data_IF_893184503463
#
_entry.id   IF_893184503463
#
_cell.length_a   1.000
_cell.length_b   1.000
_cell.length_c   1.000
_cell.angle_alpha   90.00
_cell.angle_beta   90.00
_cell.angle_gamma   90.00
#
_symmetry.space_group_name_H-M   'P 1'
#
loop_
_entity.id
_entity.type
_entity.pdbx_description
1 polymer ?
#
# COMPACT_ATOMS: atom_id res chain seq x y z
N UNK A 1 29.04 15.91 -31.81
CA UNK A 1 29.05 14.79 -32.03
C UNK A 1 27.01 15.19 -32.75
N UNK A 2 26.67 14.88 -33.89
CA UNK A 2 25.86 15.37 -34.51
C UNK A 2 24.72 13.75 -34.69
N UNK A 3 23.93 14.49 -33.78
CA UNK A 3 23.15 13.19 -34.03
C UNK A 3 22.02 13.00 -35.53
N UNK A 4 22.20 11.72 -36.07
CA UNK A 4 21.47 11.59 -37.43
C UNK A 4 20.11 11.89 -37.19
N UNK A 5 19.29 11.74 -38.39
CA UNK A 5 17.39 11.36 -38.28
C UNK A 5 17.68 10.30 -38.08
N UNK A 6 18.48 9.44 -38.51
CA UNK A 6 18.56 7.60 -38.19
C UNK A 6 18.49 6.98 -36.81
N UNK A 7 19.42 8.18 -36.03
CA UNK A 7 19.64 7.85 -34.46
C UNK A 7 18.12 8.27 -33.68
N UNK A 8 17.61 9.10 -34.23
CA UNK A 8 16.24 9.56 -33.65
C UNK A 8 15.03 8.69 -33.79
N UNK A 9 14.96 7.99 -35.22
CA UNK A 9 14.54 7.22 -35.85
C UNK A 9 14.32 5.35 -34.97
N UNK A 10 15.76 5.47 -34.68
CA UNK A 10 16.15 3.97 -34.19
C UNK A 10 15.50 4.08 -32.64
N UNK A 11 15.53 5.16 -31.78
CA UNK A 11 15.35 5.64 -31.05
C UNK A 11 13.61 5.19 -30.71
N UNK A 12 13.08 6.03 -31.78
CA UNK A 12 11.66 5.52 -31.69
C UNK A 12 10.90 4.38 -31.78
N UNK A 13 11.62 3.47 -32.77
CA UNK A 13 11.14 2.20 -32.91
C UNK A 13 12.03 1.05 -32.15
N UNK A 14 12.67 1.29 -30.96
CA UNK A 14 14.01 0.46 -30.51
C UNK A 14 12.66 0.55 -28.93
N UNK A 15 12.33 -0.84 -28.84
CA UNK A 15 11.45 -1.87 -28.16
C UNK A 15 9.61 -1.91 -28.20
N UNK A 16 9.21 -2.27 -29.16
CA UNK A 16 7.66 -2.83 -29.49
C UNK A 16 8.28 -4.46 -29.98
N UNK A 17 8.30 -5.30 -29.20
CA UNK A 17 8.40 -6.78 -29.29
C UNK A 17 6.99 -6.97 -29.74
N UNK A 18 6.87 -7.49 -30.89
CA UNK A 18 5.34 -8.02 -31.63
C UNK A 18 5.01 -9.03 -30.79
N UNK A 19 3.36 -8.71 -30.42
CA UNK A 19 2.73 -9.87 -30.51
C UNK A 19 0.84 -9.54 -29.94
N UNK A 20 0.39 -9.57 -31.44
CA UNK A 20 -1.11 -9.53 -31.00
C UNK A 20 -1.68 -8.19 -31.30
N UNK A 21 -1.95 -7.62 -32.66
CA UNK A 21 -3.36 -7.15 -33.05
C UNK A 21 -3.36 -6.64 -34.20
N UNK A 22 -3.26 -7.07 -35.39
CA UNK A 22 -2.80 -6.87 -36.56
C UNK A 22 -4.48 -7.02 -37.89
N UNK A 23 -5.08 -6.37 -37.51
CA UNK A 23 -6.29 -6.62 -38.45
C UNK A 23 -6.89 -4.65 -38.76
N UNK A 24 -7.28 -4.07 -37.55
CA UNK A 24 -7.48 -2.57 -37.84
C UNK A 24 -6.39 -1.70 -38.13
N UNK A 25 -5.23 -2.26 -37.63
CA UNK A 25 -3.70 -0.74 -37.62
C UNK A 25 -3.70 -1.05 -39.40
N UNK A 26 -3.25 -2.28 -40.16
CA UNK A 26 -3.35 -2.28 -41.47
C UNK A 26 -3.77 -1.67 -42.13
N UNK A 27 -5.35 -1.66 -41.79
CA UNK A 27 -6.23 -0.61 -42.89
C UNK A 27 -5.83 1.06 -42.40
N UNK A 28 -5.28 1.37 -41.41
CA UNK A 28 -4.86 2.93 -41.15
C UNK A 28 -3.92 3.00 -42.12
N UNK A 29 -2.59 1.96 -42.02
CA UNK A 29 -1.30 2.41 -42.39
C UNK A 29 -0.93 1.77 -43.37
N UNK A 30 -2.43 1.26 -44.05
CA UNK A 30 -1.69 1.46 -45.91
C UNK A 30 -1.97 2.32 -46.83
N UNK A 31 -2.60 3.26 -46.41
CA UNK A 31 -3.28 4.69 -47.09
C UNK A 31 -2.01 5.43 -46.85
N UNK A 32 -0.99 5.70 -46.18
CA UNK A 32 -0.12 6.98 -45.83
C UNK A 32 1.56 6.50 -45.52
N UNK A 33 2.12 4.69 -45.95
CA UNK A 33 3.35 5.01 -45.83
C UNK A 33 3.88 4.19 -47.35
N UNK A 34 3.84 5.54 -48.37
CA UNK A 34 4.53 5.04 -49.68
C UNK A 34 5.96 5.84 -49.00
N UNK A 35 6.62 5.31 -49.26
CA UNK A 35 8.33 5.66 -48.92
C UNK A 35 8.74 6.99 -50.26
N UNK A 36 8.02 6.80 -51.20
CA UNK A 36 7.91 7.54 -52.29
C UNK A 36 7.67 9.17 -52.12
N UNK A 37 6.38 8.64 -51.71
CA UNK A 37 5.59 9.75 -51.22
C UNK A 37 6.12 10.89 -50.29
N UNK A 38 6.70 10.20 -49.02
CA UNK A 38 7.39 10.82 -48.19
C UNK A 38 8.70 11.42 -48.92
N UNK A 39 9.40 10.79 -49.66
CA UNK A 39 10.49 10.93 -50.40
C UNK A 39 9.87 12.80 -51.45
N UNK A 40 9.17 12.23 -52.26
CA UNK A 40 8.66 13.33 -52.77
C UNK A 40 8.29 14.78 -52.24
N UNK A 41 7.78 14.63 -51.08
CA UNK A 41 6.95 15.84 -49.96
C UNK A 41 8.44 16.10 -49.49
N UNK A 42 9.80 15.57 -49.08
CA UNK A 42 11.16 16.39 -48.81
C UNK A 42 11.15 16.72 -49.73
N UNK A 43 11.78 16.50 -51.00
CA UNK A 43 12.15 16.97 -52.62
C UNK A 43 11.53 18.31 -52.19
N UNK A 44 10.04 17.83 -52.54
CA UNK A 44 9.27 19.32 -53.11
C UNK A 44 9.44 20.49 -51.66
N UNK A 45 9.77 20.03 -50.75
CA UNK A 45 9.89 21.26 -49.19
C UNK A 45 11.79 21.73 -49.69
N UNK A 46 12.08 21.12 -50.27
CA UNK A 46 13.83 21.51 -50.41
C UNK A 46 13.72 22.11 -52.05
N UNK A 47 13.46 22.31 -52.98
CA UNK A 47 12.73 23.00 -54.07
C UNK A 47 12.04 23.99 -53.71
N UNK A 48 11.67 23.99 -52.65
CA UNK A 48 10.99 25.95 -52.36
C UNK A 48 9.71 26.70 -52.49
N UNK A 49 8.80 25.21 -52.58
CA UNK A 49 7.44 25.91 -52.57
C UNK A 49 6.05 25.14 -52.22
N UNK A 50 7.30 24.89 -50.80
CA UNK A 50 5.95 24.29 -49.73
C UNK A 50 6.17 25.06 -48.35
N UNK A 51 5.21 26.10 -48.03
CA UNK A 51 5.54 26.66 -46.52
C UNK A 51 5.35 25.49 -45.16
N UNK A 52 5.97 24.92 -45.18
CA UNK A 52 6.76 23.47 -44.12
C UNK A 52 5.71 24.48 -42.62
N UNK A 53 4.52 24.41 -42.54
CA UNK A 53 3.74 24.66 -41.26
C UNK A 53 4.47 23.37 -40.01
N UNK A 54 5.35 23.47 -39.25
CA UNK A 54 5.98 22.81 -38.47
C UNK A 54 4.32 22.23 -37.67
N UNK A 55 4.26 21.24 -37.73
CA UNK A 55 3.18 19.86 -36.64
C UNK A 55 3.93 20.85 -35.54
N UNK A 56 3.01 21.65 -34.75
CA UNK A 56 3.37 21.84 -33.18
C UNK A 56 3.10 20.03 -32.35
N UNK A 57 4.88 20.41 -31.77
CA UNK A 57 4.78 18.94 -31.37
C UNK A 57 4.00 18.71 -30.39
N UNK A 58 3.26 17.52 -30.35
CA UNK A 58 2.38 17.58 -29.28
C UNK A 58 2.43 17.44 -27.94
N UNK A 59 2.00 19.07 -27.64
CA UNK A 59 2.02 19.67 -26.01
C UNK A 59 2.02 18.05 -25.24
N UNK A 60 3.47 18.14 -25.06
CA UNK A 60 3.38 16.71 -24.02
C UNK A 60 2.78 17.47 -22.57
N UNK A 61 1.30 16.68 -22.26
CA UNK A 61 1.03 16.98 -20.94
C UNK A 61 1.83 16.62 -19.62
N UNK A 62 1.93 18.25 -19.23
CA UNK A 62 2.76 18.20 -18.02
C UNK A 62 2.21 17.56 -17.15
N UNK A 63 3.24 16.52 -16.84
CA UNK A 63 2.36 14.96 -15.89
C UNK A 63 2.82 16.24 -14.14
N UNK A 64 1.61 16.29 -13.48
CA UNK A 64 1.23 16.82 -12.30
C UNK A 64 1.21 15.94 -12.19
N UNK A 65 2.46 15.27 -10.51
CA UNK A 65 2.80 14.79 -10.11
C UNK A 65 1.83 14.75 -8.55
N UNK A 66 0.59 13.53 -8.70
CA UNK A 66 -0.06 12.83 -7.33
C UNK A 66 0.38 13.48 -5.66
N UNK A 67 0.93 14.53 -5.53
CA UNK A 67 0.87 14.99 -3.72
C UNK A 67 -0.55 14.64 -2.88
N UNK A 68 0.08 13.62 -2.43
CA UNK A 68 -1.34 13.88 -1.35
C UNK A 68 -0.98 14.91 -0.17
N UNK A 69 -2.50 14.71 0.52
CA UNK A 69 -1.99 16.03 1.81
C UNK A 69 -1.41 14.89 3.17
N UNK A 70 -0.34 15.57 3.63
CA UNK A 70 -0.08 14.71 4.76
C UNK A 70 -1.21 15.18 5.46
N UNK A 71 -1.90 15.45 6.00
CA UNK A 71 -3.29 15.33 7.18
C UNK A 71 -3.85 14.10 6.38
N UNK A 72 -3.62 13.34 5.27
CA UNK A 72 -4.46 12.31 4.99
C UNK A 72 -4.00 11.35 4.98
N UNK A 73 -2.47 11.42 4.47
CA UNK A 73 -1.09 10.33 4.39
C UNK A 73 0.36 10.23 4.72
N UNK A 74 1.05 9.97 5.49
CA UNK A 74 2.10 10.13 5.44
C UNK A 74 2.88 9.91 4.04
N UNK A 75 3.71 11.35 4.14
CA UNK A 75 4.34 11.26 2.77
C UNK A 75 5.60 10.22 2.90
N UNK A 76 5.60 9.81 1.54
CA UNK A 76 6.72 9.14 0.93
C UNK A 76 8.04 9.52 1.84
N UNK A 77 8.89 9.31 1.18
CA UNK A 77 10.27 9.40 1.42
C UNK A 77 10.49 10.20 -0.35
N UNK A 78 10.41 9.97 -1.23
CA UNK A 78 10.19 11.09 -2.16
C UNK A 78 8.98 11.74 -2.76
N UNK A 79 8.00 11.87 -1.53
CA UNK A 79 7.23 12.98 -1.87
C UNK A 79 7.87 14.24 -0.64
N UNK A 80 8.72 13.64 0.61
CA UNK A 80 9.40 14.94 1.39
C UNK A 80 10.58 15.24 0.27
N UNK A 81 11.46 14.09 -0.32
CA UNK A 81 12.41 15.20 -0.48
C UNK A 81 11.96 15.88 -2.03
N UNK A 82 11.17 15.73 -2.71
CA UNK A 82 10.76 16.62 -3.53
C UNK A 82 10.14 17.79 -2.53
N UNK A 83 9.09 17.59 -1.80
CA UNK A 83 8.65 19.23 -1.06
C UNK A 83 9.62 19.90 -0.52
N UNK A 84 10.56 19.54 0.36
CA UNK A 84 11.94 19.90 1.11
C UNK A 84 13.25 20.91 -0.20
N UNK A 85 12.74 20.82 -1.36
CA UNK A 85 13.14 21.42 -2.55
C UNK A 85 14.50 20.82 -2.89
N UNK A 86 14.92 19.73 -2.95
CA UNK A 86 16.42 19.32 -3.14
C UNK A 86 16.07 18.03 -4.72
N UNK A 87 16.71 18.44 -5.24
CA UNK A 87 16.44 18.32 -6.50
C UNK A 87 14.99 17.64 -6.94
N UNK A 88 14.02 18.43 -6.74
CA UNK A 88 12.26 18.59 -7.38
C UNK A 88 12.23 17.31 -8.77
N UNK A 89 12.58 17.78 -9.69
CA UNK A 89 12.92 17.20 -10.99
C UNK A 89 13.04 15.62 -10.71
N UNK A 90 14.13 15.39 -10.17
CA UNK A 90 14.72 13.87 -9.79
C UNK A 90 13.89 12.74 -9.10
N UNK A 91 12.95 13.56 -7.82
CA UNK A 91 12.30 13.06 -7.19
C UNK A 91 10.73 12.81 -7.73
N UNK A 92 10.10 13.64 -8.72
CA UNK A 92 9.14 13.64 -8.99
C UNK A 92 9.32 12.36 -10.86
N UNK A 93 10.69 12.29 -11.16
CA UNK A 93 10.44 11.17 -11.97
C UNK A 93 10.65 9.96 -11.12
N UNK A 94 10.90 9.84 -9.98
CA UNK A 94 10.56 8.71 -9.04
C UNK A 94 9.77 8.25 -8.66
N UNK A 95 9.08 9.26 -8.40
CA UNK A 95 7.43 8.84 -7.76
C UNK A 95 6.56 8.24 -8.99
N UNK A 96 6.98 8.62 -10.32
CA UNK A 96 6.25 8.55 -11.52
C UNK A 96 6.33 7.18 -11.70
N UNK A 97 8.09 6.72 -11.79
CA UNK A 97 8.15 5.64 -11.94
C UNK A 97 7.43 4.28 -10.96
N UNK A 98 7.64 4.56 -10.11
CA UNK A 98 6.57 3.70 -8.54
C UNK A 98 5.92 3.52 -8.88
N UNK A 99 4.91 4.62 -9.37
CA UNK A 99 3.72 4.78 -9.74
C UNK A 99 3.11 4.01 -10.78
N UNK A 100 3.97 3.69 -11.81
CA UNK A 100 3.24 3.34 -13.12
C UNK A 100 4.15 2.19 -13.56
N UNK A 101 4.99 1.70 -12.84
CA UNK A 101 5.88 0.32 -13.25
C UNK A 101 5.90 -0.70 -12.36
N UNK A 102 5.22 -0.27 -11.00
CA UNK A 102 5.15 -1.09 -9.97
C UNK A 102 3.86 -1.99 -9.98
N UNK A 103 3.43 -2.93 -9.34
CA UNK A 103 2.54 -3.67 -9.51
C UNK A 103 2.59 -4.98 -7.89
N UNK A 104 1.68 -5.22 -7.49
CA UNK A 104 2.29 -6.04 -6.23
C UNK A 104 2.79 -7.71 -6.76
N UNK A 105 2.60 -8.33 -8.23
CA UNK A 105 3.06 -9.33 -8.74
C UNK A 105 4.59 -9.02 -9.04
N UNK A 106 5.31 -7.61 -9.28
CA UNK A 106 6.70 -6.95 -9.33
C UNK A 106 7.57 -7.00 -8.28
N UNK A 107 6.67 -6.94 -6.96
CA UNK A 107 7.04 -6.47 -5.93
C UNK A 107 7.80 -7.77 -4.80
N UNK A 108 8.74 -8.10 -4.18
CA UNK A 108 9.12 -9.44 -3.73
C UNK A 108 8.45 -9.24 -2.25
N UNK A 109 7.78 -10.28 -1.50
CA UNK A 109 6.84 -10.35 -0.57
C UNK A 109 7.95 -9.84 0.74
N UNK A 110 9.20 -10.44 0.25
CA UNK A 110 9.82 -9.59 1.76
C UNK A 110 10.14 -8.79 1.92
N UNK A 111 9.75 -7.45 0.33
CA UNK A 111 10.30 -6.22 0.53
C UNK A 111 9.04 -5.45 1.17
N UNK A 112 7.89 -6.05 0.60
CA UNK A 112 6.20 -5.75 0.72
C UNK A 112 6.03 -5.65 2.52
N UNK A 113 6.46 -6.51 3.21
CA UNK A 113 6.23 -6.81 4.20
C UNK A 113 7.09 -6.12 5.31
N UNK A 114 8.59 -6.21 4.49
CA UNK A 114 9.63 -4.85 5.26
C UNK A 114 8.96 -3.41 5.35
N UNK A 115 8.32 -3.00 4.16
CA UNK A 115 7.78 -1.19 3.65
C UNK A 115 6.33 -1.45 5.02
N UNK A 116 5.77 -2.48 5.03
CA UNK A 116 4.28 -2.29 6.33
C UNK A 116 4.88 -2.01 6.76
N UNK A 117 6.48 -2.69 7.37
CA UNK A 117 6.72 -2.76 9.30
C UNK A 117 7.53 -1.58 9.45
N UNK A 118 7.49 -0.57 8.37
CA UNK A 118 8.15 0.46 8.24
C UNK A 118 7.00 1.29 8.71
N UNK A 119 6.16 1.33 7.90
CA UNK A 119 4.77 2.34 8.08
C UNK A 119 4.31 2.14 9.49
N UNK A 120 4.30 0.81 9.75
CA UNK A 120 3.83 0.68 11.44
C UNK A 120 4.14 0.93 12.20
N UNK A 121 6.14 0.84 12.42
CA UNK A 121 6.67 1.72 13.23
C UNK A 121 6.48 3.14 12.76
N UNK A 122 6.50 3.57 11.90
CA UNK A 122 6.57 5.04 11.62
C UNK A 122 5.53 5.78 12.08
N UNK A 123 3.95 5.03 12.63
CA UNK A 123 2.72 5.48 12.91
C UNK A 123 2.89 5.10 14.03
N UNK A 124 2.88 4.24 15.00
CA UNK A 124 3.53 3.95 15.87
C UNK A 124 4.39 4.72 16.87
N UNK A 125 5.11 5.40 16.39
CA UNK A 125 5.87 6.36 17.20
C UNK A 125 5.64 7.66 17.12
N UNK A 126 4.41 8.20 16.21
CA UNK A 126 3.65 9.44 15.84
C UNK A 126 2.54 9.27 17.09
N UNK A 127 1.71 8.06 17.78
CA UNK A 127 1.04 8.18 18.84
C UNK A 127 1.30 8.73 20.17
N UNK A 128 0.79 9.70 20.51
CA UNK A 128 1.11 10.40 21.59
C UNK A 128 0.19 9.07 22.94
N UNK A 129 0.78 8.87 23.88
CA UNK A 129 0.90 7.98 24.79
C UNK A 129 -1.28 8.91 25.72
N UNK A 130 -1.36 10.15 25.53
CA UNK A 130 -2.46 10.53 26.08
C UNK A 130 -3.47 10.22 24.98
N UNK A 131 -3.20 10.00 23.83
CA UNK A 131 -4.01 9.41 22.73
C UNK A 131 -4.60 8.26 23.06
N UNK A 132 -3.61 7.12 24.21
CA UNK A 132 -4.22 6.07 24.36
C UNK A 132 -5.20 6.05 25.31
N UNK A 133 -4.82 6.93 26.19
CA UNK A 133 -5.80 7.46 27.77
C UNK A 133 -7.12 7.91 27.27
N UNK A 134 -7.17 8.78 25.92
CA UNK A 134 -8.44 9.80 25.52
C UNK A 134 -9.29 8.80 24.74
N UNK A 135 -9.01 7.91 24.46
CA UNK A 135 -9.84 6.82 23.66
C UNK A 135 -11.15 6.13 24.68
N UNK A 136 -11.30 6.83 24.10
CA UNK A 136 -13.33 5.90 25.15
C UNK A 136 -13.72 4.94 23.60
N UNK A 137 -13.47 4.73 23.25
CA UNK A 137 -14.37 3.89 21.74
C UNK A 137 -15.50 4.39 21.15
N UNK A 138 -15.61 5.86 21.92
CA UNK A 138 -16.65 6.02 21.44
C UNK A 138 -16.03 7.23 19.83
N UNK A 139 -16.93 8.37 19.28
CA UNK A 139 -16.53 8.57 17.90
C UNK A 139 -15.65 10.12 18.30
N UNK A 140 -16.32 10.77 19.54
CA UNK A 140 -16.00 11.96 19.96
C UNK A 140 -14.44 11.96 20.24
N UNK A 141 -13.92 10.80 20.74
CA UNK A 141 -12.56 10.30 21.14
C UNK A 141 -11.86 9.96 19.96
N UNK A 142 -12.17 9.78 18.85
CA UNK A 142 -11.83 9.64 17.50
C UNK A 142 -11.02 10.90 17.10
N UNK A 143 -12.27 12.31 17.35
CA UNK A 143 -11.43 12.78 16.77
C UNK A 143 -10.32 14.02 17.99
N UNK A 144 -9.76 13.22 19.06
CA UNK A 144 -8.77 14.03 19.66
C UNK A 144 -7.78 13.26 19.41
N UNK A 145 -7.73 11.65 18.86
CA UNK A 145 -7.13 10.71 18.97
C UNK A 145 -6.23 10.58 17.48
N UNK A 146 -5.80 11.62 17.00
CA UNK A 146 -5.21 12.03 15.62
C UNK A 146 -4.33 10.63 14.79
N UNK A 147 -3.86 10.22 15.99
CA UNK A 147 -2.69 9.29 15.31
C UNK A 147 -3.20 7.99 15.53
N UNK A 148 -3.93 7.36 16.72
CA UNK A 148 -4.14 6.25 16.84
C UNK A 148 -5.76 6.78 15.67
N UNK A 149 -6.27 7.42 15.40
CA UNK A 149 -7.03 6.87 14.66
C UNK A 149 -6.62 7.30 13.24
N UNK A 150 -5.86 7.63 12.63
CA UNK A 150 -4.83 7.70 11.35
C UNK A 150 -4.37 5.72 11.58
N UNK A 151 -3.79 5.30 12.25
CA UNK A 151 -3.51 3.99 12.04
C UNK A 151 -4.85 3.55 11.83
N UNK A 152 -5.93 3.10 12.94
CA UNK A 152 -7.25 2.71 12.07
C UNK A 152 -7.30 2.53 11.10
N UNK A 153 -7.23 3.95 10.19
CA UNK A 153 -7.45 3.88 8.98
C UNK A 153 -6.98 3.27 8.07
N UNK A 154 -5.24 3.28 8.42
CA UNK A 154 -4.78 2.68 7.67
C UNK A 154 -4.72 1.28 7.77
N UNK A 155 -5.19 0.66 9.15
CA UNK A 155 -5.32 -0.72 8.53
C UNK A 155 -6.73 -1.15 8.07
N UNK A 156 -7.64 -0.29 8.28
CA UNK A 156 -8.92 -0.32 7.12
C UNK A 156 -8.46 -0.66 5.81
N UNK A 157 -8.26 0.63 5.41
CA UNK A 157 -7.30 0.72 4.23
C UNK A 157 -6.26 -0.49 3.56
N UNK A 158 -5.60 -1.39 4.13
CA UNK A 158 -4.72 -2.29 3.94
C UNK A 158 -5.64 -3.59 3.98
N UNK A 159 -6.77 -3.68 4.57
CA UNK A 159 -7.67 -4.95 4.59
C UNK A 159 -8.70 -4.23 2.97
N UNK A 160 -8.93 -3.76 3.35
CA UNK A 160 -9.51 -3.50 1.82
C UNK A 160 -9.03 -3.18 0.48
N UNK A 161 -8.03 -2.84 0.60
CA UNK A 161 -6.89 -3.16 -0.77
C UNK A 161 -6.35 -4.40 -0.70
N UNK A 162 -6.09 -5.62 0.18
CA UNK A 162 -6.38 -6.57 -0.09
C UNK A 162 -7.09 -7.33 -0.79
N UNK A 163 -8.34 -7.16 -0.29
CA UNK A 163 -9.67 -7.56 -0.45
C UNK A 163 -9.92 -7.35 -2.15
N UNK A 164 -9.70 -5.93 -2.31
CA UNK A 164 -10.12 -5.45 -3.62
C UNK A 164 -8.74 -5.86 -4.78
N UNK A 165 -7.78 -6.27 -4.59
CA UNK A 165 -6.57 -6.98 -5.42
C UNK A 165 -7.17 -8.15 -5.79
N UNK A 166 -7.53 -8.91 -4.46
CA UNK A 166 -7.65 -10.39 -4.71
C UNK A 166 -9.10 -10.43 -5.39
N UNK A 167 -10.02 -9.37 -5.57
CA UNK A 167 -11.07 -9.92 -5.97
C UNK A 167 -10.88 -9.95 -7.33
N UNK A 168 -10.28 -9.17 -8.12
CA UNK A 168 -9.19 -8.49 -8.96
C UNK A 168 -9.16 -9.61 -9.70
N UNK A 169 -8.12 -10.43 -8.99
CA UNK A 169 -7.14 -11.06 -9.77
C UNK A 169 -6.60 -12.33 -8.68
N UNK A 170 -7.27 -13.36 -8.71
CA UNK A 170 -7.39 -14.62 -7.58
C UNK A 170 -6.01 -14.64 -7.29
N UNK A 171 -4.84 -14.91 -8.67
CA UNK A 171 -3.20 -14.81 -8.31
C UNK A 171 -2.77 -14.15 -7.10
N UNK A 172 -3.39 -13.09 -6.57
CA UNK A 172 -2.66 -12.36 -5.99
C UNK A 172 -3.07 -12.51 -4.11
N UNK A 173 -4.05 -13.61 -4.27
CA UNK A 173 -4.33 -14.47 -3.19
C UNK A 173 -2.72 -15.20 -2.33
N UNK A 174 -2.34 -15.88 -3.02
CA UNK A 174 -1.15 -16.79 -3.02
C UNK A 174 0.10 -15.46 -2.34
N UNK A 175 0.16 -14.45 -3.20
CA UNK A 175 1.56 -13.40 -2.86
C UNK A 175 1.07 -12.77 -1.55
N UNK A 176 -0.34 -12.32 -1.21
CA UNK A 176 -0.61 -11.95 0.03
C UNK A 176 -0.35 -12.89 1.47
N UNK A 177 -0.10 -13.90 0.78
CA UNK A 177 -0.32 -15.60 2.07
C UNK A 177 1.28 -15.52 2.14
N UNK A 178 1.83 -15.36 0.95
CA UNK A 178 3.36 -15.19 0.66
C UNK A 178 3.69 -13.63 2.16
N UNK A 179 3.35 -12.80 1.95
CA UNK A 179 3.53 -11.68 2.54
C UNK A 179 3.07 -11.67 4.29
N UNK A 180 2.25 -12.28 4.13
CA UNK A 180 1.54 -12.68 5.59
C UNK A 180 2.56 -13.42 6.07
N UNK A 181 2.84 -14.67 5.58
CA UNK A 181 4.44 -15.24 5.99
C UNK A 181 5.29 -14.58 6.75
N UNK A 182 5.96 -13.69 5.32
CA UNK A 182 6.92 -12.79 5.89
C UNK A 182 6.95 -11.81 6.94
N UNK A 183 5.37 -11.12 7.27
CA UNK A 183 5.14 -10.46 8.35
C UNK A 183 5.38 -11.47 9.77
N UNK A 184 4.53 -12.76 9.73
CA UNK A 184 5.21 -13.55 10.77
C UNK A 184 6.28 -13.11 11.59
N UNK A 185 7.35 -13.63 10.93
CA UNK A 185 9.01 -13.73 10.82
C UNK A 185 9.54 -12.32 10.97
N UNK A 186 8.81 -10.85 10.51
CA UNK A 186 9.55 -10.16 11.27
C UNK A 186 8.51 -9.54 12.27
N UNK A 187 7.52 -10.55 12.99
CA UNK A 187 6.97 -10.06 14.06
C UNK A 187 5.81 -8.90 14.18
N UNK A 188 5.52 -8.82 12.63
CA UNK A 188 4.72 -7.75 12.26
C UNK A 188 2.81 -8.21 12.43
N UNK A 189 2.49 -8.49 13.44
CA UNK A 189 0.95 -9.02 13.78
C UNK A 189 -0.38 -8.16 13.20
N UNK A 190 0.24 -7.06 13.26
CA UNK A 190 -1.06 -5.65 13.01
C UNK A 190 -1.05 -5.64 11.52
N UNK A 191 -0.29 -5.44 10.69
CA UNK A 191 -0.94 -5.93 9.40
C UNK A 191 -0.45 -6.75 8.66
N UNK A 192 -0.14 -8.04 8.97
CA UNK A 192 -0.27 -9.00 9.14
C UNK A 192 -1.86 -9.93 9.55
N UNK A 193 -2.68 -9.29 10.42
CA UNK A 193 -4.27 -8.97 10.66
C UNK A 193 -4.93 -8.56 10.01
N UNK A 194 -4.93 -7.41 9.06
CA UNK A 194 -5.48 -6.58 8.39
C UNK A 194 -5.29 -7.50 6.92
N UNK A 195 -4.44 -8.06 6.48
CA UNK A 195 -3.96 -9.05 5.29
C UNK A 195 -4.69 -10.38 5.14
N UNK A 196 -4.81 -11.09 6.21
CA UNK A 196 -5.83 -12.08 6.62
C UNK A 196 -7.35 -11.64 6.91
N UNK A 197 -7.47 -10.50 7.15
CA UNK A 197 -9.04 -10.16 7.04
C UNK A 197 -9.92 -9.94 5.76
N UNK A 198 -8.34 -9.21 5.13
CA UNK A 198 -8.69 -8.84 3.78
C UNK A 198 -8.94 -9.81 3.03
N UNK A 199 -7.93 -11.05 3.23
CA UNK A 199 -8.01 -12.28 2.28
C UNK A 199 -9.66 -12.98 2.64
N UNK A 200 -10.37 -12.98 3.63
CA UNK A 200 -11.05 -13.48 4.47
C UNK A 200 -12.63 -13.35 3.74
N UNK A 201 -12.61 -11.81 3.23
CA UNK A 201 -13.83 -11.03 2.73
C UNK A 201 -13.94 -12.14 1.11
N UNK A 202 -12.94 -12.58 0.66
CA UNK A 202 -12.92 -13.59 -0.59
C UNK A 202 -13.56 -14.69 -0.48
N UNK A 203 -13.86 -15.92 -1.04
CA UNK A 203 -14.04 -17.07 -1.79
C UNK A 203 -12.71 -17.64 -1.80
N UNK A 204 -12.11 -18.35 -0.68
CA UNK A 204 -10.59 -18.67 -0.42
C UNK A 204 -10.68 -20.74 -0.93
N UNK A 205 -10.67 -21.18 -1.87
CA UNK A 205 -10.07 -22.51 -1.91
C UNK A 205 -9.54 -23.36 -0.75
N UNK A 206 -9.60 -24.40 -0.74
CA UNK A 206 -9.24 -25.28 0.31
C UNK A 206 -7.59 -24.92 1.01
N UNK A 207 -7.16 -24.78 0.21
CA UNK A 207 -5.43 -25.16 0.09
C UNK A 207 -5.45 -23.35 0.31
N UNK A 208 -5.55 -22.34 0.08
CA UNK A 208 -5.95 -20.91 0.68
C UNK A 208 -5.98 -20.70 2.35
N UNK A 209 -7.23 -21.75 2.03
CA UNK A 209 -8.08 -21.20 3.76
C UNK A 209 -6.99 -22.26 4.19
N UNK A 210 -6.94 -23.40 4.43
CA UNK A 210 -5.69 -24.15 5.19
C UNK A 210 -4.48 -23.44 5.29
N UNK A 211 -4.00 -22.81 4.50
CA UNK A 211 -2.30 -21.98 4.52
C UNK A 211 -2.86 -20.59 5.56
N UNK A 212 -3.69 -20.00 5.91
CA UNK A 212 -4.90 -18.60 6.17
C UNK A 212 -4.76 -19.54 7.55
N UNK A 213 -4.98 -20.66 8.23
CA UNK A 213 -5.83 -21.22 9.10
C UNK A 213 -4.69 -21.32 10.46
N UNK A 214 -3.50 -21.43 9.75
CA UNK A 214 -2.49 -21.56 10.56
C UNK A 214 -1.57 -19.86 11.26
N UNK A 215 -2.10 -19.05 10.31
CA UNK A 215 -1.98 -17.61 10.69
C UNK A 215 -2.78 -16.76 11.32
N UNK A 216 -4.07 -17.19 11.15
CA UNK A 216 -5.19 -16.59 12.33
C UNK A 216 -5.23 -17.27 13.34
N UNK A 217 -4.42 -18.32 13.79
CA UNK A 217 -4.27 -18.83 15.19
C UNK A 217 -3.52 -18.12 15.91
N UNK A 218 -2.68 -17.35 15.47
CA UNK A 218 -1.34 -16.76 15.49
C UNK A 218 -1.80 -15.11 16.29
N UNK A 219 -3.41 -14.74 15.04
CA UNK A 219 -3.18 -13.35 15.51
C UNK A 219 -4.98 -12.90 16.61
N UNK A 220 -5.46 -13.80 16.17
CA UNK A 220 -6.98 -14.01 17.08
C UNK A 220 -7.21 -14.03 18.28
N UNK A 221 -6.34 -14.92 19.14
CA UNK A 221 -6.19 -15.34 20.61
C UNK A 221 -5.88 -13.83 21.09
N UNK A 222 -6.83 -12.79 21.84
CA UNK A 222 -6.66 -11.65 22.32
C UNK A 222 -5.22 -11.86 23.95
N UNK A 223 -5.84 -12.98 24.38
CA UNK A 223 -4.84 -13.33 25.51
C UNK A 223 -3.67 -14.26 25.33
N UNK A 224 -3.86 -15.14 23.86
CA UNK A 224 -2.14 -15.21 23.63
C UNK A 224 -1.49 -14.19 23.36
N UNK A 225 -2.62 -13.10 22.53
CA UNK A 225 -1.47 -11.60 22.33
C UNK A 225 -1.10 -11.00 23.70
N UNK A 226 -1.91 -10.93 24.32
CA UNK A 226 -1.57 -10.25 25.69
C UNK A 226 -0.55 -10.94 26.40
N UNK A 227 -0.28 -12.46 26.56
CA UNK A 227 0.75 -12.94 27.20
C UNK A 227 1.83 -12.80 26.64
N UNK A 228 1.91 -13.04 25.15
CA UNK A 228 3.42 -12.23 24.55
C UNK A 228 3.81 -11.45 24.43
N UNK A 229 2.92 -9.87 24.73
CA UNK A 229 3.08 -8.93 24.79
C UNK A 229 4.05 -9.07 26.21
N UNK A 230 3.74 -9.30 27.28
CA UNK A 230 4.26 -9.67 28.92
C UNK A 230 5.65 -10.28 28.20
N UNK A 231 5.96 -11.23 27.79
CA UNK A 231 6.60 -12.20 27.25
C UNK A 231 7.88 -11.37 27.06
N UNK A 232 7.65 -10.46 25.67
CA UNK A 232 8.33 -10.05 24.90
C UNK A 232 9.08 -8.81 25.58
N UNK A 233 8.24 -7.79 25.97
CA UNK A 233 8.92 -7.35 27.35
C UNK A 233 9.88 -7.61 28.28
N UNK A 234 9.35 -8.82 28.56
CA UNK A 234 10.60 -9.29 29.52
C UNK A 234 11.99 -9.27 28.94
N UNK A 235 11.87 -9.62 27.69
CA UNK A 235 12.72 -9.98 26.73
C UNK A 235 13.39 -9.09 26.15
N UNK A 236 13.26 -7.76 26.03
CA UNK A 236 13.39 -6.60 25.63
C UNK A 236 13.39 -6.76 24.05
N UNK A 237 12.15 -7.64 23.29
CA UNK A 237 12.05 -8.35 22.10
C UNK A 237 10.35 -7.13 21.47
N UNK A 238 10.70 -6.42 20.63
CA UNK A 238 9.83 -5.79 19.67
C UNK A 238 9.24 -6.43 19.01
N UNK A 239 8.02 -6.53 18.34
CA UNK A 239 7.48 -6.92 17.97
C UNK A 239 6.18 -6.08 17.40
N UNK A 240 5.27 -5.62 16.37
CA UNK A 240 4.03 -4.53 16.39
C UNK A 240 2.65 -5.81 16.79
N UNK A 241 2.26 -5.55 17.30
CA UNK A 241 1.18 -6.07 17.96
C UNK A 241 -0.20 -5.19 17.48
N UNK A 242 -1.41 -6.47 16.69
CA UNK A 242 -2.30 -5.85 16.63
C UNK A 242 -3.23 -5.06 17.46
N UNK A 243 -3.44 -3.69 16.44
CA UNK A 243 -4.01 -2.43 16.93
C UNK A 243 -5.52 -2.96 17.98
N UNK A 244 -6.02 -3.61 17.24
CA UNK A 244 -7.33 -4.37 18.19
C UNK A 244 -7.49 -5.02 18.85
N UNK A 245 -6.04 -5.40 19.74
CA UNK A 245 -5.52 -6.32 21.64
C UNK A 245 -5.71 -5.08 21.75
N UNK A 246 -4.88 -4.05 21.44
CA UNK A 246 -4.51 -2.77 22.06
C UNK A 246 -5.77 -1.88 22.61
N UNK A 247 -6.60 -1.27 21.19
CA UNK A 247 -8.09 -0.89 21.79
C UNK A 247 -8.79 -1.84 22.76
N UNK A 248 -9.26 -3.09 22.85
CA UNK A 248 -9.74 -4.52 23.76
C UNK A 248 -8.86 -3.87 25.08
N UNK A 249 -7.64 -3.65 25.42
CA UNK A 249 -7.51 -3.47 26.69
C UNK A 249 -7.82 -2.11 26.86
N UNK A 250 -8.13 -1.11 26.02
CA UNK A 250 -8.33 0.13 26.67
C UNK A 250 -9.69 0.49 27.28
N UNK A 251 -10.35 -0.64 26.21
CA UNK A 251 -12.68 -0.61 26.72
C UNK A 251 -12.09 -0.96 27.62
N UNK A 252 -11.70 -2.65 28.13
CA UNK A 252 -11.68 -3.24 28.68
C UNK A 252 -11.24 -2.22 30.23
N UNK A 253 -10.83 -1.42 30.78
CA UNK A 253 -9.66 -0.33 31.89
C UNK A 253 -11.17 0.24 31.68
N UNK A 254 -11.80 0.66 30.66
CA UNK A 254 -12.46 1.78 30.86
C UNK A 254 -13.62 1.83 31.63
N UNK A 255 -14.45 0.17 31.30
CA UNK A 255 -15.33 -0.59 31.52
C UNK A 255 -15.76 -0.74 33.20
N UNK A 256 -13.74 -0.84 33.38
CA UNK A 256 -13.68 -1.95 35.18
C UNK A 256 -12.41 -0.26 36.12
N UNK A 257 -12.87 0.65 35.80
CA UNK A 257 -11.94 1.30 36.62
C UNK A 257 -11.39 0.95 37.82
N UNK A 258 -12.30 0.46 38.58
CA UNK A 258 -11.98 0.23 40.13
C UNK A 258 -11.40 -1.29 40.35
N UNK A 259 -11.06 -1.86 39.00
CA UNK A 259 -10.10 -3.06 38.94
C UNK A 259 -8.38 -2.48 38.67
N UNK A 260 -7.94 -2.85 39.93
CA UNK A 260 -6.35 -2.84 40.07
C UNK A 260 -5.84 -4.01 39.21
N UNK A 261 -6.48 -5.25 38.63
CA UNK A 261 -6.15 -6.03 37.17
C UNK A 261 -6.40 -5.44 36.10
N UNK A 262 -7.44 -4.64 35.78
CA UNK A 262 -7.83 -3.74 34.87
C UNK A 262 -6.62 -3.06 34.35
N UNK A 263 -6.19 -2.17 35.42
CA UNK A 263 -5.10 -1.17 35.78
C UNK A 263 -3.62 -1.54 35.47
N UNK A 264 -3.49 -2.55 36.37
CA UNK A 264 -2.01 -3.34 35.88
C UNK A 264 -2.27 -3.81 34.62
N UNK A 265 -2.64 -3.97 33.89
CA UNK A 265 -2.37 -4.79 32.31
C UNK A 265 -2.34 -3.44 31.69
N UNK A 266 -3.19 -2.42 32.04
CA UNK A 266 -2.93 -1.12 31.00
C UNK A 266 -1.94 -0.67 31.15
N UNK A 267 -1.52 -0.29 31.93
CA UNK A 267 -0.19 -0.37 32.79
C UNK A 267 1.15 -0.78 31.28
N UNK A 268 0.84 -2.17 31.80
CA UNK A 268 2.12 -3.14 30.52
C UNK A 268 1.62 -2.54 29.15
N UNK A 269 0.57 -2.54 28.45
CA UNK A 269 0.24 -2.33 27.35
C UNK A 269 0.77 -0.62 27.05
N UNK A 270 0.59 0.18 27.93
CA UNK A 270 1.35 1.14 27.82
C UNK A 270 3.05 1.37 27.84
N UNK A 271 3.30 0.87 28.63
CA UNK A 271 4.47 0.42 28.74
C UNK A 271 5.16 -0.32 27.47
N UNK A 272 4.76 -1.49 27.22
CA UNK A 272 5.00 -2.27 25.97
C UNK A 272 4.62 -1.31 24.68
N UNK A 273 3.77 0.06 24.47
CA UNK A 273 3.51 1.18 23.70
C UNK A 273 4.73 1.50 23.59
N UNK A 274 5.32 2.48 24.80
CA UNK A 274 6.08 3.23 24.99
C UNK A 274 7.63 2.48 24.33
N UNK A 275 7.86 1.05 24.76
CA UNK A 275 8.74 0.04 24.13
C UNK A 275 9.48 0.33 22.98
N UNK A 276 8.17 0.23 22.32
CA UNK A 276 7.92 -0.13 20.87
C UNK A 276 8.44 1.32 20.57
N UNK A 277 8.29 2.41 20.51
CA UNK A 277 8.64 3.56 19.75
C UNK A 277 10.01 4.08 20.72
N UNK A 278 10.49 3.67 21.47
CA UNK A 278 12.41 3.97 21.88
C UNK A 278 12.52 2.69 21.09
N UNK A 279 12.80 1.28 20.77
CA UNK A 279 12.79 0.19 19.93
C UNK A 279 13.39 1.32 18.97
N UNK A 280 14.97 0.62 18.68
CA UNK A 280 15.69 0.81 17.58
C UNK A 280 15.28 -0.28 16.32
N UNK A 281 14.34 0.28 15.38
CA UNK A 281 13.67 -0.72 14.33
C UNK A 281 14.91 0.34 13.70
N UNK A 282 16.22 -0.32 12.70
CA UNK A 282 16.61 0.53 11.94
C UNK A 282 15.94 0.53 10.73
N UNK A 283 15.00 1.60 10.39
CA UNK A 283 15.10 1.78 8.70
C UNK A 283 16.02 2.11 8.03
N UNK A 284 16.09 1.08 7.19
CA UNK A 284 17.26 1.17 5.74
C UNK A 284 16.80 2.75 5.12
N UNK A 285 17.35 2.66 3.95
CA UNK A 285 16.81 4.02 3.06
C UNK A 285 15.79 3.69 2.42
N UNK A 286 14.50 4.45 2.71
CA UNK A 286 13.34 4.10 1.95
C UNK A 286 13.94 4.46 0.32
N UNK A 287 12.71 3.72 -0.31
CA UNK A 287 13.14 2.79 -1.77
C UNK A 287 11.50 2.87 -2.58
N UNK A 288 11.93 3.12 -3.86
CA UNK A 288 10.55 2.96 -4.90
C UNK A 288 9.35 1.96 -4.31
N UNK A 289 9.81 1.28 -3.57
CA UNK A 289 8.53 0.15 -2.93
C UNK A 289 7.74 0.91 -1.72
N UNK A 290 8.31 1.64 -0.97
CA UNK A 290 7.83 2.46 0.31
C UNK A 290 6.84 3.24 -1.13
N UNK A 291 6.87 4.55 -1.63
CA UNK A 291 6.32 5.31 -2.56
C UNK A 291 5.42 4.67 -3.06
N UNK A 292 5.55 3.37 -3.77
CA UNK A 292 4.28 2.86 -4.26
C UNK A 292 3.16 1.94 -3.59
N UNK A 293 3.46 1.08 -2.15
CA UNK A 293 2.73 1.14 -1.08
C UNK A 293 2.45 2.36 -0.82
N UNK A 294 2.72 3.53 -0.56
CA UNK A 294 1.98 4.72 0.17
C UNK A 294 1.23 5.28 -0.68
N UNK A 295 1.30 5.16 -1.82
CA UNK A 295 0.52 5.83 -2.94
C UNK A 295 -0.33 4.77 -3.13
N UNK A 296 -0.58 3.26 -3.24
CA UNK A 296 -1.47 2.49 -3.44
C UNK A 296 -2.34 2.63 -2.22
N UNK A 297 -2.11 2.76 -1.00
CA UNK A 297 -2.97 2.92 0.43
C UNK A 297 -3.73 4.20 -0.01
N UNK A 298 -3.15 5.51 -0.23
CA UNK A 298 -3.80 6.65 -0.46
C UNK A 298 -4.74 6.49 -1.79
N UNK A 299 -4.75 5.93 -3.05
CA UNK A 299 -5.21 5.48 -3.82
C UNK A 299 -6.86 5.11 -3.15
N UNK A 300 -6.64 3.42 -2.24
CA UNK A 300 -7.81 2.63 -1.74
C UNK A 300 -7.81 3.95 -0.89
N UNK A 301 -7.66 4.54 -0.03
CA UNK A 301 -8.47 5.43 0.97
C UNK A 301 -9.45 6.64 -0.10
N UNK A 302 -9.01 6.72 -1.09
CA UNK A 302 -9.74 8.05 -1.67
C UNK A 302 -10.82 7.27 -2.66
N UNK A 303 -10.92 5.84 -3.01
CA UNK A 303 -11.90 5.08 -3.33
C UNK A 303 -13.21 5.15 -3.03
N UNK A 304 -13.80 5.85 -2.32
CA UNK A 304 -15.44 5.76 -1.57
C UNK A 304 -15.79 4.80 -1.70
N UNK A 305 -15.65 4.49 -0.53
CA UNK A 305 -17.11 3.64 0.00
C UNK A 305 -18.44 3.72 -0.89
N UNK A 306 -17.87 2.57 -1.90
CA UNK A 306 -19.07 2.17 -2.83
C UNK A 306 -19.47 1.33 -2.26
N UNK A 307 -18.60 0.13 -1.34
CA UNK A 307 -19.31 -1.07 -0.87
C UNK A 307 -20.34 -0.42 0.45
N UNK A 308 -21.20 -0.49 0.13
CA UNK A 308 -22.65 -0.81 0.85
C UNK A 308 -21.86 -2.59 0.75
N UNK A 309 -21.73 -2.74 2.08
CA UNK A 309 -21.88 -3.66 2.64
C UNK A 309 -22.72 -4.89 2.38
N UNK A 310 -23.50 -5.72 1.69
CA UNK A 310 -24.74 -6.32 1.45
C UNK A 310 -24.24 -6.90 3.18
N UNK A 311 -25.46 -6.51 3.58
CA UNK A 311 -25.29 -7.53 5.07
C UNK A 311 -25.17 -8.90 4.82
N UNK A 312 -24.00 -9.34 5.11
CA UNK A 312 -23.93 -10.84 5.31
C UNK A 312 -25.17 -11.35 6.01
N UNK A 313 -25.71 -11.87 5.54
CA UNK A 313 -27.51 -12.60 6.36
C UNK A 313 -26.67 -13.71 7.35
N UNK A 314 -27.06 -13.40 8.41
CA UNK A 314 -26.90 -14.63 9.56
C UNK A 314 -26.47 -16.02 9.45
N UNK A 315 -27.10 -16.35 8.52
CA UNK A 315 -26.82 -17.47 7.87
C UNK A 315 -25.35 -17.72 7.09
N UNK A 316 -24.68 -16.70 6.76
CA UNK A 316 -23.32 -17.06 6.26
C UNK A 316 -22.33 -16.69 7.47
N UNK A 317 -23.15 -16.02 8.60
CA UNK A 317 -22.05 -16.32 10.33
C UNK A 317 -22.03 -17.61 10.42
N UNK A 318 -23.73 -18.19 10.46
CA UNK A 318 -23.73 -19.34 10.54
C UNK A 318 -22.83 -20.87 10.37
N UNK A 319 -22.39 -20.65 9.34
CA UNK A 319 -21.48 -21.61 8.24
C UNK A 319 -20.26 -21.92 8.92
N UNK A 320 -19.95 -20.54 9.73
CA UNK A 320 -18.61 -20.69 10.33
C UNK A 320 -18.31 -21.03 11.86
N UNK A 321 -19.96 -21.28 12.25
CA UNK A 321 -19.52 -21.85 13.96
C UNK A 321 -20.07 -23.51 13.67
N UNK A 322 -20.04 -23.97 12.51
CA UNK A 322 -20.54 -25.63 12.59
C UNK A 322 -18.51 -26.61 12.62
N UNK A 323 -18.05 -25.63 12.51
CA UNK A 323 -16.58 -26.47 12.75
C UNK A 323 -15.25 -26.22 13.99
N UNK A 324 -16.01 -25.90 14.93
CA UNK A 324 -15.41 -26.18 16.11
C UNK A 324 -16.19 -27.39 16.83
#
# INVERSE_FOLDING_TARGET
MIYTVKDFLNDLVGNYDQEKNNSEIDNILSNRNQPDQIYNDIKACAEGGLEYTPLKAPKIKKFVPYIWDKEKFLYSYYQEKYISNKRKQKYLIKMQMAEKEMSFRNVKPTSLSKELTHLDYKIIRLVHPTELLDYDGTDSALEKCKWLTFWMKKNQTLENLVFEETSRNRKTIKYFIEVALELDKLQNYNSMQCIIDGLRKNNLDTDDFNALSGLVAKTKDYFAIRKLITEKMKNNELFVCPLNVIQKSLLELNANVASQTAANNFCDVIQFFIGLQQGFYKMEKSNKIEHFLYHKLVVAMNIKSHMKVSKMTKKELGSFFLFL
#
